data_IF_866859459982
#
_entry.id   IF_866859459982
#
_cell.length_a   1.000
_cell.length_b   1.000
_cell.length_c   1.000
_cell.angle_alpha   90.00
_cell.angle_beta   90.00
_cell.angle_gamma   90.00
#
_symmetry.space_group_name_H-M   'P 1'
#
loop_
_entity.id
_entity.type
_entity.pdbx_description
1 polymer ?
#
# COMPACT_ATOMS: atom_id res chain seq x y z
N UNK A 1 -40.01 44.55 -72.49
CA UNK A 1 -38.69 44.33 -71.89
C UNK A 1 -39.02 44.53 -70.27
N UNK A 2 -37.71 44.51 -69.28
CA UNK A 2 -37.35 44.94 -68.01
C UNK A 2 -39.24 45.17 -67.00
N UNK A 3 -39.69 44.36 -66.02
CA UNK A 3 -40.16 44.31 -65.03
C UNK A 3 -40.34 45.33 -64.54
N UNK A 4 -41.49 45.52 -63.93
CA UNK A 4 -42.14 46.10 -62.76
C UNK A 4 -42.55 46.17 -61.93
N UNK A 5 -42.05 47.19 -61.04
CA UNK A 5 -42.42 46.17 -59.44
C UNK A 5 -43.66 46.20 -58.44
N UNK A 6 -44.13 44.98 -57.75
CA UNK A 6 -45.25 45.20 -56.65
C UNK A 6 -44.46 44.67 -55.50
N UNK A 7 -45.65 45.32 -54.68
CA UNK A 7 -45.29 44.80 -53.21
C UNK A 7 -46.21 43.70 -52.39
N UNK A 8 -45.49 43.98 -51.43
CA UNK A 8 -46.29 43.15 -50.15
C UNK A 8 -48.02 42.75 -50.11
N UNK A 9 -48.87 41.88 -49.64
CA UNK A 9 -48.45 40.82 -48.18
C UNK A 9 -49.41 39.92 -48.36
N UNK A 10 -49.52 38.76 -47.25
CA UNK A 10 -50.41 37.93 -46.68
C UNK A 10 -50.79 36.94 -47.51
N UNK A 11 -50.22 35.73 -47.22
CA UNK A 11 -51.49 34.88 -45.85
C UNK A 11 -52.80 34.21 -46.16
N UNK A 12 -52.84 33.05 -46.33
CA UNK A 12 -52.81 31.77 -45.92
C UNK A 12 -53.29 30.30 -46.66
N UNK A 13 -53.48 29.00 -46.77
CA UNK A 13 -52.20 27.92 -45.76
C UNK A 13 -52.39 26.72 -46.51
N UNK A 14 -52.13 25.89 -46.37
CA UNK A 14 -52.03 24.38 -45.42
C UNK A 14 -52.39 23.68 -47.06
N UNK A 15 -51.29 22.40 -46.88
CA UNK A 15 -51.65 21.11 -47.58
C UNK A 15 -49.76 20.15 -47.59
N UNK A 16 -49.84 19.08 -47.18
CA UNK A 16 -48.47 18.56 -47.53
C UNK A 16 -48.14 18.18 -48.50
N UNK A 17 -46.58 17.67 -48.57
CA UNK A 17 -46.22 16.32 -48.82
C UNK A 17 -45.18 16.04 -48.30
N UNK A 18 -44.47 14.89 -48.13
CA UNK A 18 -43.19 14.73 -47.33
C UNK A 18 -42.13 14.72 -48.07
N UNK A 19 -40.78 15.13 -47.05
CA UNK A 19 -39.57 15.48 -47.77
C UNK A 19 -39.10 15.88 -45.95
N UNK A 20 -38.05 14.62 -46.05
CA UNK A 20 -37.63 14.60 -44.74
C UNK A 20 -35.66 14.63 -44.75
N UNK A 21 -35.14 15.34 -44.46
CA UNK A 21 -34.10 16.41 -44.14
C UNK A 21 -33.31 15.57 -42.79
N UNK A 22 -32.27 14.46 -43.30
CA UNK A 22 -31.59 14.13 -42.26
C UNK A 22 -30.64 14.98 -41.08
N UNK A 23 -30.73 14.88 -39.76
CA UNK A 23 -30.54 16.11 -39.02
C UNK A 23 -29.35 15.51 -38.05
N UNK A 24 -28.24 14.26 -38.71
CA UNK A 24 -27.20 14.07 -38.17
C UNK A 24 -26.43 15.37 -37.92
N UNK A 25 -26.53 15.80 -36.19
CA UNK A 25 -25.34 16.12 -35.89
C UNK A 25 -25.32 15.49 -34.20
N UNK A 26 -24.63 14.64 -34.29
CA UNK A 26 -24.05 14.31 -33.11
C UNK A 26 -23.24 14.47 -32.56
N UNK A 27 -23.99 14.70 -30.89
CA UNK A 27 -22.86 15.38 -30.25
C UNK A 27 -21.80 15.25 -30.01
N UNK A 28 -20.44 15.62 -30.08
CA UNK A 28 -19.18 15.84 -29.96
C UNK A 28 -19.65 15.54 -28.25
N UNK A 29 -19.11 14.02 -27.80
CA UNK A 29 -18.41 13.31 -26.52
C UNK A 29 -17.12 13.91 -26.92
N UNK A 30 -16.51 15.09 -26.76
CA UNK A 30 -15.12 15.31 -25.82
C UNK A 30 -15.29 15.52 -24.26
N UNK A 31 -15.74 13.69 -23.72
CA UNK A 31 -15.22 13.11 -22.69
C UNK A 31 -13.63 13.84 -22.53
N UNK A 32 -13.49 14.46 -21.49
CA UNK A 32 -12.09 14.80 -21.13
C UNK A 32 -11.52 13.35 -20.17
N UNK A 33 -10.45 12.65 -20.74
CA UNK A 33 -10.21 11.64 -19.82
C UNK A 33 -10.20 12.02 -18.39
N UNK A 34 -10.23 10.06 -18.24
CA UNK A 34 -10.47 10.27 -16.69
C UNK A 34 -9.55 10.58 -15.50
N UNK A 35 -9.85 11.68 -14.57
CA UNK A 35 -8.96 11.95 -13.78
C UNK A 35 -7.98 11.02 -13.78
N UNK A 36 -6.28 10.94 -14.03
CA UNK A 36 -5.40 10.03 -13.15
C UNK A 36 -5.68 9.78 -11.90
N UNK A 37 -5.46 8.35 -11.17
CA UNK A 37 -5.48 7.89 -10.43
C UNK A 37 -4.28 9.05 -9.11
N UNK A 38 -4.41 9.33 -8.14
CA UNK A 38 -3.76 10.40 -7.43
C UNK A 38 -3.04 9.15 -6.83
N UNK A 39 -1.31 9.52 -6.41
CA UNK A 39 -0.53 9.11 -5.39
C UNK A 39 -0.72 9.27 -3.74
N UNK A 40 -1.71 10.15 -3.59
CA UNK A 40 -1.96 10.46 -2.33
C UNK A 40 -2.48 9.22 -1.56
N UNK A 41 -2.47 9.16 -0.20
CA UNK A 41 -2.78 8.32 0.50
C UNK A 41 -4.22 8.51 1.46
N UNK A 42 -5.22 7.64 1.63
CA UNK A 42 -5.09 6.58 1.96
C UNK A 42 -5.22 5.33 -0.06
N UNK A 43 -4.08 4.63 -0.60
CA UNK A 43 -4.25 3.71 -1.42
C UNK A 43 -4.99 2.53 -1.26
N UNK A 44 -6.31 2.55 -2.36
CA UNK A 44 -7.40 1.72 -2.19
C UNK A 44 -8.28 2.05 -1.44
N UNK A 45 -9.80 1.60 -2.03
CA UNK A 45 -10.97 2.24 -1.76
C UNK A 45 -11.12 1.83 -0.21
N UNK A 46 -11.90 2.97 0.22
CA UNK A 46 -12.05 2.59 1.72
C UNK A 46 -12.51 1.52 2.38
N UNK A 47 -13.18 0.30 1.96
CA UNK A 47 -13.72 -0.86 2.08
C UNK A 47 -12.42 -1.32 2.12
N UNK A 48 -11.17 -1.21 1.76
CA UNK A 48 -9.94 -2.59 1.75
C UNK A 48 -9.43 -2.78 3.67
N UNK A 49 -9.01 -3.70 3.51
CA UNK A 49 -9.27 -4.03 5.09
C UNK A 49 -8.42 -3.15 6.37
N UNK A 50 -7.24 -2.82 5.48
CA UNK A 50 -6.44 -1.28 6.30
C UNK A 50 -6.61 -0.45 5.87
N UNK A 51 -7.61 0.01 4.93
CA UNK A 51 -8.58 1.31 5.26
C UNK A 51 -9.75 1.39 6.27
N UNK A 52 -9.95 0.25 7.09
CA UNK A 52 -11.04 0.07 7.84
C UNK A 52 -11.05 0.65 9.29
N UNK A 53 -11.30 1.20 9.89
CA UNK A 53 -11.21 2.03 11.42
C UNK A 53 -11.34 0.79 12.48
N UNK A 54 -10.62 0.47 13.35
CA UNK A 54 -10.68 -0.83 13.82
C UNK A 54 -10.65 -0.43 16.01
N UNK A 55 -10.99 1.44 16.01
CA UNK A 55 -11.10 1.42 17.46
C UNK A 55 -11.92 0.41 18.21
N UNK A 56 -13.37 0.97 17.95
CA UNK A 56 -14.16 -0.14 18.68
C UNK A 56 -14.04 -1.76 17.98
N UNK A 57 -13.35 -2.29 17.15
CA UNK A 57 -13.26 -3.94 17.01
C UNK A 57 -12.59 -4.51 18.13
N UNK A 58 -13.50 -5.50 18.24
CA UNK A 58 -13.07 -6.79 19.21
C UNK A 58 -11.77 -7.54 19.45
N UNK A 59 -11.45 -7.87 20.81
CA UNK A 59 -10.23 -8.27 20.82
C UNK A 59 -10.09 -9.64 20.79
N UNK A 60 -8.65 -10.08 20.39
CA UNK A 60 -9.25 -11.30 19.56
C UNK A 60 -8.45 -12.32 21.63
N UNK A 61 -9.13 -13.45 21.38
CA UNK A 61 -9.52 -14.44 22.40
C UNK A 61 -7.32 -14.73 22.97
N UNK A 62 -6.63 -14.66 22.34
CA UNK A 62 -5.15 -15.04 22.63
C UNK A 62 -5.06 -13.54 22.70
N UNK A 63 -5.22 -12.53 22.92
CA UNK A 63 -4.74 -11.13 22.90
C UNK A 63 -3.39 -11.03 24.23
N UNK A 64 -3.92 -11.26 24.95
CA UNK A 64 -2.64 -11.45 26.72
C UNK A 64 -1.45 -12.59 26.12
N UNK A 65 -2.13 -13.60 25.66
CA UNK A 65 -0.70 -14.64 26.12
C UNK A 65 -0.08 -14.26 24.72
N UNK A 66 -0.76 -13.73 23.62
CA UNK A 66 0.64 -13.41 22.12
C UNK A 66 1.01 -11.78 22.75
N UNK A 67 0.77 -10.86 23.24
CA UNK A 67 1.44 -9.54 23.66
C UNK A 67 2.53 -10.30 24.93
N UNK A 68 1.59 -10.97 26.35
CA UNK A 68 3.19 -11.73 27.31
C UNK A 68 3.53 -12.46 26.67
N UNK A 69 3.95 -13.33 25.40
CA UNK A 69 4.99 -14.06 24.51
C UNK A 69 5.56 -12.90 23.68
N UNK A 70 5.00 -12.00 23.11
CA UNK A 70 6.16 -10.92 22.50
C UNK A 70 6.91 -10.33 23.41
N UNK A 71 6.20 -9.76 24.95
CA UNK A 71 7.52 -9.33 25.24
C UNK A 71 8.20 -10.03 26.27
N UNK A 72 8.24 -11.11 26.52
CA UNK A 72 8.85 -12.27 26.93
C UNK A 72 9.90 -12.53 25.91
N UNK A 73 9.93 -11.96 24.65
CA UNK A 73 10.86 -12.22 23.62
C UNK A 73 11.46 -11.07 23.05
N UNK A 74 11.51 -10.10 24.13
CA UNK A 74 12.02 -8.60 23.87
C UNK A 74 11.27 -7.40 23.34
N UNK A 75 10.45 -7.64 23.28
CA UNK A 75 9.00 -6.95 22.76
C UNK A 75 9.55 -6.80 21.02
N UNK A 76 9.20 -5.53 20.74
CA UNK A 76 9.61 -5.10 19.60
C UNK A 76 11.13 -4.82 19.14
N UNK A 77 10.99 -5.14 17.96
CA UNK A 77 12.66 -5.32 17.36
C UNK A 77 14.24 -5.05 18.31
N UNK A 78 14.42 -4.25 18.45
CA UNK A 78 15.73 -3.58 19.21
C UNK A 78 15.30 -3.42 20.81
N UNK A 79 14.22 -3.51 20.88
CA UNK A 79 13.41 -3.94 22.85
C UNK A 79 12.74 -2.56 22.42
N UNK A 80 12.27 -2.02 21.37
CA UNK A 80 11.54 -0.67 21.25
C UNK A 80 10.77 -0.48 20.30
N UNK A 81 9.91 0.20 19.94
CA UNK A 81 9.41 0.73 18.56
C UNK A 81 10.51 1.90 18.25
N UNK A 82 11.15 1.22 16.88
CA UNK A 82 11.42 2.19 16.20
C UNK A 82 10.89 2.49 14.46
N UNK A 83 11.65 3.27 13.70
CA UNK A 83 11.34 3.72 12.58
C UNK A 83 12.41 3.22 11.31
N UNK A 84 11.86 2.81 10.32
CA UNK A 84 12.77 2.51 9.32
C UNK A 84 11.58 4.11 8.11
N UNK A 85 12.64 4.31 7.96
CA UNK A 85 12.38 5.52 6.80
C UNK A 85 12.74 5.64 5.00
N UNK A 86 13.18 4.21 5.32
CA UNK A 86 14.25 4.59 3.60
C UNK A 86 13.34 3.22 2.60
N UNK A 87 12.10 3.17 2.89
CA UNK A 87 11.09 2.57 1.21
C UNK A 87 10.49 3.28 0.53
N UNK A 88 11.23 3.44 -0.77
CA UNK A 88 11.03 4.53 -1.72
C UNK A 88 10.11 4.28 -2.39
N UNK A 89 9.07 4.89 -2.77
CA UNK A 89 7.58 4.88 -3.92
C UNK A 89 7.34 6.36 -4.88
N UNK A 90 7.59 5.42 -6.23
CA UNK A 90 7.34 6.30 -6.90
C UNK A 90 6.25 6.68 -7.61
N UNK A 91 5.63 7.98 -7.68
CA UNK A 91 4.50 8.30 -8.50
C UNK A 91 5.17 8.17 -10.04
N UNK A 92 4.46 7.72 -10.87
CA UNK A 92 4.35 7.49 -12.77
C UNK A 92 3.60 8.68 -13.25
N UNK A 93 2.98 9.55 -13.52
CA UNK A 93 1.89 10.32 -14.21
C UNK A 93 2.05 9.27 -15.82
N UNK A 94 2.54 8.54 -16.24
CA UNK A 94 2.33 8.04 -17.43
C UNK A 94 3.20 8.35 -18.08
N UNK A 95 4.79 8.84 -18.13
CA UNK A 95 5.61 8.96 -19.08
C UNK A 95 7.17 8.31 -18.76
N UNK A 96 7.20 7.49 -17.63
CA UNK A 96 7.96 6.66 -17.77
C UNK A 96 7.81 5.36 -18.62
N UNK A 97 9.60 4.75 -18.87
CA UNK A 97 9.81 3.73 -19.90
C UNK A 97 8.95 2.44 -18.60
N UNK A 98 8.11 1.63 -19.89
CA UNK A 98 7.90 0.54 -19.58
C UNK A 98 9.61 -0.70 -19.65
N UNK A 99 9.72 -1.19 -18.35
CA UNK A 99 10.88 -1.91 -18.72
C UNK A 99 10.83 -3.94 -18.05
N UNK A 100 10.75 -4.11 -18.85
CA UNK A 100 10.98 -6.06 -18.91
C UNK A 100 12.06 -6.38 -18.34
N UNK A 101 11.93 -6.67 -16.72
CA UNK A 101 12.77 -7.22 -16.12
C UNK A 101 13.42 -8.80 -16.27
N UNK A 102 14.60 -9.43 -16.03
CA UNK A 102 15.02 -10.62 -16.13
C UNK A 102 14.62 -11.44 -14.52
N UNK A 103 13.87 -12.41 -14.51
CA UNK A 103 14.15 -13.46 -13.31
C UNK A 103 15.45 -13.58 -12.61
N UNK A 104 15.25 -13.54 -11.67
CA UNK A 104 16.75 -14.33 -11.01
C UNK A 104 15.94 -15.83 -10.11
N UNK A 105 17.27 -15.98 -9.31
CA UNK A 105 16.76 -17.47 -8.71
C UNK A 105 15.39 -16.81 -7.34
N UNK A 106 15.68 -15.61 -6.75
CA UNK A 106 14.59 -15.39 -6.12
C UNK A 106 13.43 -14.80 -6.74
N UNK A 107 12.74 -15.22 -8.27
CA UNK A 107 11.42 -15.46 -8.67
C UNK A 107 10.93 -16.93 -8.78
N UNK A 108 10.04 -16.81 -8.26
CA UNK A 108 9.29 -17.98 -8.16
C UNK A 108 7.60 -17.73 -8.82
N UNK A 109 6.91 -19.08 -9.66
CA UNK A 109 5.54 -19.48 -9.75
C UNK A 109 5.05 -20.17 -9.02
N UNK A 110 3.37 -20.20 -9.02
CA UNK A 110 2.62 -19.29 -9.83
C UNK A 110 2.64 -17.91 -8.43
N UNK A 111 3.57 -17.30 -8.14
CA UNK A 111 3.56 -16.04 -6.59
C UNK A 111 3.51 -15.39 -7.42
N UNK A 112 4.76 -14.77 -7.95
CA UNK A 112 5.68 -13.89 -8.80
C UNK A 112 4.88 -13.35 -10.11
N UNK A 113 4.82 -12.21 -10.33
CA UNK A 113 4.14 -11.70 -11.58
C UNK A 113 5.24 -11.58 -12.73
N UNK A 114 5.11 -12.11 -13.68
CA UNK A 114 5.88 -11.26 -14.90
C UNK A 114 5.18 -10.40 -15.82
N UNK A 115 6.11 -9.28 -15.66
CA UNK A 115 5.24 -8.18 -16.41
C UNK A 115 6.54 -6.88 -16.56
N UNK A 116 6.57 -5.96 -17.75
CA UNK A 116 7.06 -4.55 -17.58
C UNK A 116 6.90 -3.90 -16.21
N UNK A 117 7.46 -3.05 -15.63
CA UNK A 117 7.23 -2.20 -14.71
C UNK A 117 7.81 -1.09 -15.00
N UNK A 118 6.52 0.20 -15.30
CA UNK A 118 7.21 1.46 -15.21
C UNK A 118 8.23 1.70 -14.30
N UNK A 119 9.35 2.98 -14.80
CA UNK A 119 10.61 3.04 -14.29
C UNK A 119 10.73 4.27 -14.45
N UNK A 120 10.23 5.29 -13.30
CA UNK A 120 10.53 6.71 -13.64
C UNK A 120 12.18 7.46 -13.25
N UNK A 121 12.22 8.70 -13.89
CA UNK A 121 13.66 9.10 -13.87
C UNK A 121 14.11 9.22 -12.71
N UNK A 122 13.16 9.07 -11.56
CA UNK A 122 13.39 9.57 -10.06
C UNK A 122 13.24 8.09 -9.28
N UNK A 123 13.50 7.56 -9.89
CA UNK A 123 12.39 6.09 -9.00
C UNK A 123 13.96 5.39 -8.21
N UNK A 124 14.01 4.87 -7.01
CA UNK A 124 15.26 4.88 -6.19
C UNK A 124 14.52 2.86 -5.63
N UNK A 125 15.92 2.58 -5.34
CA UNK A 125 15.66 1.26 -4.63
C UNK A 125 15.24 2.04 -3.21
N UNK A 126 14.49 0.86 -2.16
CA UNK A 126 14.57 1.09 -0.88
C UNK A 126 16.24 0.88 0.02
N UNK A 127 16.48 2.18 0.37
CA UNK A 127 17.64 1.79 0.72
C UNK A 127 19.19 2.48 -0.17
N UNK A 128 18.68 2.49 -1.10
CA UNK A 128 19.78 2.70 -2.26
C UNK A 128 19.80 4.61 -2.53
N UNK A 129 20.98 4.77 -3.03
CA UNK A 129 21.09 6.27 -3.76
C UNK A 129 20.78 6.05 -5.10
N UNK A 130 19.65 5.17 -5.92
CA UNK A 130 19.35 4.82 -7.55
C UNK A 130 18.96 3.28 -7.59
N UNK A 131 18.67 2.96 -8.87
CA UNK A 131 17.91 2.04 -9.15
C UNK A 131 19.39 0.72 -9.26
N UNK A 132 20.43 0.28 -8.32
CA UNK A 132 21.50 -0.21 -8.50
C UNK A 132 21.07 -0.75 -6.85
N UNK A 133 21.59 -2.07 -6.85
CA UNK A 133 21.05 -2.55 -5.62
C UNK A 133 22.36 -2.56 -5.19
N UNK A 134 22.91 -2.00 -4.00
CA UNK A 134 24.38 -2.03 -3.56
C UNK A 134 24.92 -2.61 -2.27
N UNK A 135 23.87 -2.32 -1.17
CA UNK A 135 23.64 -2.48 0.19
C UNK A 135 23.46 -3.90 0.00
N UNK A 136 22.87 -4.73 -0.78
CA UNK A 136 22.62 -6.42 -0.76
C UNK A 136 21.06 -6.71 0.35
N UNK A 137 20.67 -5.70 0.36
CA UNK A 137 18.88 -5.40 1.28
C UNK A 137 18.01 -6.12 0.23
N UNK A 138 17.21 -5.73 0.74
CA UNK A 138 15.56 -6.20 -0.18
C UNK A 138 15.09 -5.26 -1.05
N UNK A 139 15.81 -4.13 -1.20
CA UNK A 139 15.85 -3.56 -2.85
C UNK A 139 14.60 -3.00 -3.68
N UNK A 140 13.50 -2.86 -2.76
CA UNK A 140 12.10 -2.65 -3.36
C UNK A 140 12.39 -1.76 -4.48
N UNK A 141 11.60 -2.26 -5.38
CA UNK A 141 11.49 -1.22 -6.35
C UNK A 141 10.02 -0.69 -6.04
N UNK A 142 8.89 0.02 -5.78
CA UNK A 142 7.88 0.40 -5.84
C UNK A 142 7.46 1.73 -6.71
N UNK A 143 6.26 1.32 -7.71
CA UNK A 143 5.10 2.51 -8.36
C UNK A 143 4.35 2.07 -8.46
N UNK A 144 3.67 3.47 -7.84
CA UNK A 144 1.97 3.95 -8.45
C UNK A 144 1.89 4.21 -9.79
N UNK A 145 1.79 3.33 -11.17
CA UNK A 145 1.21 3.82 -11.99
C UNK A 145 -0.54 4.97 -12.26
N UNK A 146 0.09 6.01 -12.30
CA UNK A 146 -1.43 6.77 -12.27
C UNK A 146 -2.33 6.64 -13.44
N UNK A 147 -1.95 6.44 -14.85
CA UNK A 147 -3.06 6.18 -15.75
C UNK A 147 -3.64 5.01 -15.85
N UNK A 148 -3.17 3.86 -14.88
CA UNK A 148 -3.97 3.06 -14.68
C UNK A 148 -4.92 1.89 -13.40
N UNK A 149 -4.14 3.00 -12.43
CA UNK A 149 -4.39 2.85 -11.22
C UNK A 149 -3.37 1.51 -10.83
N UNK A 150 -2.32 1.24 -11.33
CA UNK A 150 -1.84 0.26 -11.05
C UNK A 150 -0.84 0.43 -9.76
N UNK A 151 -0.18 -0.31 -9.13
CA UNK A 151 0.95 -0.74 -8.35
C UNK A 151 1.63 -1.93 -8.41
N UNK A 152 2.61 -1.38 -8.45
CA UNK A 152 3.99 -2.28 -8.79
C UNK A 152 5.07 -2.07 -7.99
N UNK A 153 4.90 -3.00 -7.48
CA UNK A 153 5.99 -3.79 -5.93
C UNK A 153 7.08 -4.94 -6.27
N UNK A 154 8.24 -5.19 -6.50
CA UNK A 154 9.25 -5.89 -6.49
C UNK A 154 10.06 -5.99 -6.01
N UNK A 155 10.57 -7.29 -5.34
CA UNK A 155 11.39 -7.51 -4.21
C UNK A 155 12.54 -7.85 -5.22
N UNK A 156 13.68 -7.41 -4.46
CA UNK A 156 15.17 -7.87 -5.17
C UNK A 156 15.72 -7.13 -6.61
N UNK A 157 14.98 -6.25 -6.89
CA UNK A 157 15.37 -5.14 -8.38
C UNK A 157 16.56 -5.19 -8.01
N UNK A 158 17.17 -5.03 -9.15
CA UNK A 158 18.70 -4.38 -9.36
C UNK A 158 18.82 -3.50 -10.93
N UNK A 159 18.91 -2.46 -11.34
CA UNK A 159 19.15 -1.98 -12.51
C UNK A 159 20.21 -1.44 -12.70
N UNK A 160 21.54 -1.67 -13.44
CA UNK A 160 22.78 -1.37 -13.03
C UNK A 160 23.12 -2.05 -15.35
N UNK A 161 23.48 -0.71 -15.73
CA UNK A 161 23.92 -0.16 -17.01
C UNK A 161 23.01 -0.73 -18.54
N UNK A 162 22.02 -0.65 -17.67
CA UNK A 162 20.41 -0.56 -18.92
C UNK A 162 19.97 -2.40 -18.76
N UNK A 163 20.73 -3.37 -17.76
CA UNK A 163 20.06 -4.23 -17.54
C UNK A 163 19.40 -4.12 -15.90
N UNK A 164 18.05 -4.92 -16.13
CA UNK A 164 17.23 -4.97 -15.20
C UNK A 164 17.29 -6.40 -14.80
N UNK A 165 17.23 -6.80 -13.28
CA UNK A 165 16.93 -8.23 -12.99
C UNK A 165 16.27 -8.10 -11.67
N UNK A 166 15.21 -8.84 -11.19
CA UNK A 166 14.94 -8.90 -10.53
C UNK A 166 14.25 -10.51 -9.58
N UNK A 167 14.07 -10.28 -8.77
CA UNK A 167 12.95 -11.26 -7.35
C UNK A 167 11.82 -11.30 -8.24
N UNK A 168 10.83 -11.24 -7.25
CA UNK A 168 9.46 -11.52 -6.87
C UNK A 168 8.41 -9.70 -7.08
N UNK A 169 7.99 -9.63 -8.19
CA UNK A 169 6.96 -8.97 -8.84
C UNK A 169 5.76 -9.10 -8.38
N UNK A 170 4.75 -7.94 -7.62
CA UNK A 170 3.73 -8.21 -7.18
C UNK A 170 2.53 -7.08 -7.79
N UNK A 171 1.75 -7.27 -8.57
CA UNK A 171 0.97 -6.18 -9.19
C UNK A 171 -0.01 -6.29 -8.74
N UNK A 172 -0.59 -5.05 -8.66
CA UNK A 172 -2.33 -4.73 -8.04
C UNK A 172 -2.70 -3.76 -8.13
N UNK A 173 -4.41 -3.95 -8.46
CA UNK A 173 -5.33 -2.62 -9.34
C UNK A 173 -5.42 -1.98 -7.80
N UNK A 174 -5.27 -0.63 -7.53
CA UNK A 174 -6.04 0.06 -6.86
C UNK A 174 -7.03 0.62 -6.56
N UNK A 175 -7.39 0.78 -7.24
CA UNK A 175 -8.98 1.20 -7.73
C UNK A 175 -10.18 0.85 -6.91
N UNK A 176 -9.68 -0.76 -7.03
CA UNK A 176 -10.78 -1.70 -6.64
C UNK A 176 -10.61 -1.92 -5.60
N UNK A 177 -11.76 -2.65 -4.07
CA UNK A 177 -11.30 -3.58 -3.13
C UNK A 177 -10.85 -4.97 -3.79
N UNK A 178 -9.66 -5.50 -2.78
CA UNK A 178 -9.07 -6.39 -3.46
C UNK A 178 -9.89 -7.59 -2.29
N UNK A 179 -10.34 -9.12 -3.31
CA UNK A 179 -10.86 -9.98 -2.55
C UNK A 179 -10.18 -10.22 -1.17
N UNK A 180 -10.91 -11.33 -0.12
CA UNK A 180 -10.11 -12.03 0.92
C UNK A 180 -8.88 -12.93 0.60
N UNK A 181 -8.73 -12.88 -0.30
CA UNK A 181 -7.55 -14.06 -1.02
C UNK A 181 -6.43 -12.92 -1.56
N UNK A 182 -6.53 -11.64 -1.65
CA UNK A 182 -5.38 -10.91 -2.32
C UNK A 182 -5.61 -11.01 -3.91
N UNK A 183 -4.17 -11.57 -4.11
CA UNK A 183 -3.72 -12.02 -5.27
C UNK A 183 -3.48 -13.59 -5.40
N UNK A 184 -4.35 -14.32 -4.57
CA UNK A 184 -4.30 -15.36 -4.41
C UNK A 184 -4.24 -16.22 -3.03
N UNK A 185 -4.88 -17.43 -2.55
CA UNK A 185 -4.79 -18.25 -1.69
C UNK A 185 -3.10 -18.78 -1.24
N UNK A 186 -2.25 -18.77 -0.16
CA UNK A 186 -1.08 -19.21 0.05
C UNK A 186 -0.04 -18.04 -0.53
N UNK A 187 -0.39 -17.33 -1.80
CA UNK A 187 0.58 -16.39 -2.47
C UNK A 187 1.20 -15.36 -2.17
N UNK A 188 2.66 -15.16 -1.80
CA UNK A 188 3.52 -14.40 -1.03
C UNK A 188 2.90 -12.98 -2.10
N UNK A 189 3.88 -11.49 -1.67
CA UNK A 189 3.91 -10.62 -2.40
C UNK A 189 5.34 -10.22 -2.49
N UNK A 190 6.24 -9.00 -2.88
CA UNK A 190 7.36 -8.24 -2.57
C UNK A 190 7.62 -8.39 -1.23
N UNK A 191 6.31 -8.40 0.01
CA UNK A 191 6.28 -8.16 1.15
C UNK A 191 5.95 -9.98 1.35
N UNK A 192 6.37 -10.44 2.49
CA UNK A 192 6.65 -11.55 3.18
C UNK A 192 5.16 -12.41 3.90
N UNK A 193 3.76 -11.65 4.13
CA UNK A 193 2.80 -11.59 4.48
C UNK A 193 1.92 -11.59 3.27
N UNK A 194 2.50 -11.40 2.11
CA UNK A 194 1.50 -11.49 0.48
C UNK A 194 0.65 -10.01 0.66
N UNK A 195 1.26 -9.16 1.78
CA UNK A 195 0.27 -8.18 1.62
C UNK A 195 0.99 -7.08 0.77
N UNK A 196 0.55 -6.04 -0.12
CA UNK A 196 0.90 -4.36 -0.58
C UNK A 196 1.67 -3.91 0.43
N UNK A 197 2.58 -3.24 -0.19
CA UNK A 197 3.79 -2.36 1.19
C UNK A 197 3.40 -1.07 1.05
N UNK A 198 3.31 -0.15 -0.52
CA UNK A 198 2.92 0.99 -0.07
C UNK A 198 1.56 1.42 0.18
N UNK A 199 0.31 1.02 0.09
CA UNK A 199 -0.62 1.30 0.99
C UNK A 199 -0.54 1.18 3.16
N UNK A 200 0.48 0.66 3.21
CA UNK A 200 0.93 0.30 4.82
C UNK A 200 1.85 0.91 5.21
N UNK A 201 2.62 1.68 4.20
CA UNK A 201 3.46 3.08 4.53
C UNK A 201 2.91 3.93 4.90
N UNK A 202 3.09 4.51 6.14
CA UNK A 202 2.49 6.22 6.03
C UNK A 202 3.81 7.00 5.41
N UNK A 203 3.07 8.08 5.19
CA UNK A 203 4.50 9.24 4.44
C UNK A 203 4.55 10.28 5.27
N UNK A 204 5.54 11.32 5.10
CA UNK A 204 5.77 12.86 5.27
C UNK A 204 4.42 13.74 5.87
N UNK A 205 3.23 13.93 4.42
CA UNK A 205 2.67 14.58 3.71
C UNK A 205 1.45 14.08 4.70
N UNK A 206 1.05 12.78 4.78
CA UNK A 206 -0.17 12.42 5.79
C UNK A 206 0.24 13.16 7.38
N UNK A 207 1.71 12.66 7.58
CA UNK A 207 2.01 13.43 9.14
C UNK A 207 1.74 14.85 9.50
N UNK A 208 2.46 15.65 8.24
CA UNK A 208 2.23 17.37 8.05
C UNK A 208 0.39 17.43 7.79
N UNK A 209 -0.12 16.72 7.49
CA UNK A 209 -1.74 16.61 6.97
C UNK A 209 -2.49 16.52 8.65
N UNK A 210 -1.87 15.83 9.64
CA UNK A 210 -2.33 15.93 10.68
C UNK A 210 -3.07 14.39 11.04
N UNK A 211 -2.99 13.51 9.99
CA UNK A 211 -3.78 12.32 9.98
C UNK A 211 -3.44 11.16 8.80
N UNK A 212 -3.16 10.00 9.67
CA UNK A 212 -2.99 8.58 8.73
C UNK A 212 -3.92 7.87 8.88
N UNK A 213 -4.74 8.07 7.95
CA UNK A 213 -6.05 7.20 7.35
C UNK A 213 -6.12 5.93 6.89
N UNK A 214 -5.30 5.15 7.14
CA UNK A 214 -4.75 3.55 7.11
C UNK A 214 -4.08 3.08 8.06
N UNK A 215 -4.07 1.41 8.32
CA UNK A 215 -3.15 0.95 9.16
C UNK A 215 -1.72 0.41 8.54
N UNK A 216 -1.31 0.90 9.67
CA UNK A 216 0.75 0.94 9.44
C UNK A 216 1.02 -0.44 9.19
N UNK A 217 2.74 -0.51 8.43
CA UNK A 217 3.28 -1.63 8.35
C UNK A 217 3.43 -1.89 9.44
N UNK A 218 4.15 -3.09 9.88
CA UNK A 218 4.31 -3.23 11.33
C UNK A 218 5.82 -5.00 10.86
N UNK A 219 6.52 -4.93 11.14
CA UNK A 219 7.84 -6.28 11.03
C UNK A 219 8.06 -6.60 12.65
N UNK A 220 8.61 -7.67 12.78
CA UNK A 220 8.97 -8.09 13.98
C UNK A 220 10.57 -9.09 13.66
N UNK A 221 11.40 -9.30 14.39
CA UNK A 221 12.42 -10.31 14.38
C UNK A 221 11.64 -12.15 14.39
N UNK A 222 12.25 -12.84 13.44
CA UNK A 222 11.79 -14.39 12.95
C UNK A 222 11.44 -14.91 14.46
N UNK A 223 12.47 -14.66 15.52
CA UNK A 223 12.15 -15.62 16.93
C UNK A 223 11.14 -15.19 17.96
N UNK A 224 10.03 -14.03 17.44
CA UNK A 224 8.76 -13.33 17.61
C UNK A 224 7.57 -14.04 17.02
N UNK A 225 7.80 -14.45 15.68
CA UNK A 225 7.09 -14.92 14.52
C UNK A 225 6.50 -16.06 14.70
N UNK A 226 5.00 -16.14 14.68
CA UNK A 226 4.81 -17.75 14.76
C UNK A 226 4.82 -18.29 13.07
N UNK A 227 5.47 -19.48 13.60
CA UNK A 227 5.76 -20.21 12.33
C UNK A 227 4.72 -20.90 11.34
N UNK A 228 4.97 -20.47 9.65
CA UNK A 228 3.71 -20.99 9.08
C UNK A 228 2.32 -20.35 8.91
N UNK A 229 2.09 -19.93 9.47
CA UNK A 229 0.48 -19.41 10.58
C UNK A 229 0.65 -17.58 9.81
N UNK A 230 -0.57 -17.47 9.22
CA UNK A 230 -1.12 -15.94 8.92
C UNK A 230 -2.74 -15.91 9.41
N UNK A 231 -3.26 -14.55 9.59
CA UNK A 231 -4.24 -14.27 9.81
C UNK A 231 -4.88 -13.59 8.82
N UNK A 232 -6.14 -13.09 8.04
CA UNK A 232 -6.53 -12.03 7.67
C UNK A 232 -6.28 -11.26 8.18
N UNK A 233 -6.08 -9.93 7.01
CA UNK A 233 -5.83 -9.63 5.65
C UNK A 233 -4.78 -10.48 4.91
N UNK A 234 -3.58 -11.00 5.37
CA UNK A 234 -2.48 -11.98 4.81
C UNK A 234 -3.23 -13.02 4.26
N UNK A 235 -2.08 -13.52 3.10
CA UNK A 235 -2.68 -14.55 2.24
C UNK A 235 -0.99 -15.38 2.37
N UNK A 236 -0.03 -15.18 3.25
CA UNK A 236 1.25 -15.82 3.10
C UNK A 236 1.85 -15.83 4.45
N UNK A 237 2.51 -17.08 4.57
CA UNK A 237 3.58 -16.95 5.75
C UNK A 237 4.73 -17.15 5.34
N UNK A 238 5.91 -17.10 6.03
CA UNK A 238 7.46 -17.89 5.71
C UNK A 238 7.55 -18.92 6.80
N UNK A 239 8.72 -19.76 6.52
CA UNK A 239 9.30 -21.31 7.29
C UNK A 239 10.19 -20.72 8.42
N UNK A 240 10.54 -19.06 7.78
CA UNK A 240 11.86 -18.33 9.11
C UNK A 240 11.52 -18.35 10.14
N UNK A 241 10.27 -18.07 10.41
CA UNK A 241 9.56 -17.42 11.87
C UNK A 241 9.71 -19.13 13.02
N UNK A 242 10.04 -18.76 14.11
CA UNK A 242 10.41 -19.50 15.04
C UNK A 242 9.88 -19.42 16.56
N UNK A 243 9.13 -18.70 16.49
CA UNK A 243 8.44 -18.75 18.42
C UNK A 243 7.74 -20.02 18.46
N UNK A 244 7.29 -20.40 17.84
CA UNK A 244 5.84 -21.64 17.97
C UNK A 244 4.93 -21.20 18.60
N UNK A 245 3.72 -22.08 18.62
CA UNK A 245 2.25 -21.65 18.76
C UNK A 245 2.09 -19.89 19.67
N UNK A 246 2.87 -19.51 20.52
CA UNK A 246 2.55 -18.49 21.27
C UNK A 246 3.22 -17.34 20.34
N UNK A 247 3.68 -17.46 19.06
CA UNK A 247 4.22 -16.64 17.96
C UNK A 247 2.75 -15.12 17.79
N UNK A 248 3.64 -14.32 16.98
CA UNK A 248 2.66 -13.25 16.43
C UNK A 248 2.66 -14.05 14.99
N UNK A 249 1.26 -14.39 14.46
CA UNK A 249 1.11 -15.06 13.03
C UNK A 249 1.43 -13.47 12.09
N UNK A 250 1.86 -13.96 10.37
CA UNK A 250 2.05 -12.78 9.74
C UNK A 250 0.10 -12.16 9.54
N UNK A 251 0.09 -10.91 9.48
CA UNK A 251 -1.24 -10.43 9.07
C UNK A 251 -2.20 -10.42 10.46
N UNK A 252 -1.62 -10.59 11.40
CA UNK A 252 -2.23 -9.89 12.86
C UNK A 252 -1.73 -8.32 13.03
N UNK A 253 -3.11 -8.33 13.91
CA UNK A 253 -3.47 -6.45 13.49
C UNK A 253 -3.27 -6.04 15.13
N UNK A 254 -2.27 -5.21 15.60
CA UNK A 254 -2.26 -4.72 16.69
C UNK A 254 -2.77 -3.27 16.75
N UNK A 255 -3.18 -3.09 18.23
CA UNK A 255 -4.00 -1.73 18.11
C UNK A 255 -3.71 -0.54 19.21
N UNK A 256 -3.36 0.46 19.31
CA UNK A 256 -2.56 1.44 20.22
C UNK A 256 -3.65 1.44 21.65
N UNK A 257 -3.95 1.32 22.74
CA UNK A 257 -5.14 1.63 23.34
C UNK A 257 -5.20 2.56 23.31
N UNK A 258 -7.04 2.93 23.22
CA UNK A 258 -7.38 4.26 23.44
C UNK A 258 -7.01 5.31 24.92
N UNK A 259 -6.56 4.55 25.53
CA UNK A 259 -6.28 5.40 26.97
C UNK A 259 -4.42 5.80 26.73
N UNK A 260 -3.73 5.26 25.70
CA UNK A 260 -2.63 6.06 25.52
C UNK A 260 -2.46 7.21 25.67
N UNK A 261 -1.69 7.59 26.51
CA UNK A 261 -1.39 9.45 26.85
C UNK A 261 -0.84 10.11 25.49
N UNK A 262 -1.26 10.24 24.74
CA UNK A 262 -0.56 10.78 22.92
C UNK A 262 0.34 12.03 23.39
N UNK A 263 -0.42 13.16 24.40
CA UNK A 263 0.49 14.32 24.93
C UNK A 263 1.85 14.18 25.21
N UNK A 264 2.44 12.86 25.44
CA UNK A 264 3.51 12.63 26.28
C UNK A 264 4.59 12.26 25.37
N UNK A 265 3.98 12.00 23.94
CA UNK A 265 5.07 11.42 23.07
C UNK A 265 5.69 13.00 22.63
N UNK A 266 7.26 13.23 22.36
CA UNK A 266 7.92 14.07 22.10
C UNK A 266 7.67 15.32 20.78
N UNK A 267 7.23 14.64 19.89
CA UNK A 267 6.94 15.16 19.09
C UNK A 267 5.51 15.23 18.44
N UNK A 268 4.99 15.86 17.11
CA UNK A 268 4.20 16.10 16.52
C UNK A 268 3.52 14.76 15.67
N UNK A 269 4.85 14.60 15.16
CA UNK A 269 4.78 12.76 14.09
C UNK A 269 4.34 12.18 14.76
N UNK A 270 5.09 11.67 15.97
CA UNK A 270 4.84 10.66 16.66
C UNK A 270 3.63 10.43 17.70
N UNK A 271 2.74 11.95 18.23
CA UNK A 271 1.33 12.07 17.89
C UNK A 271 0.25 11.56 16.92
N UNK A 272 0.83 11.82 15.44
CA UNK A 272 -0.07 11.57 14.46
C UNK A 272 -0.04 9.67 14.24
N UNK A 273 0.83 9.34 13.92
CA UNK A 273 1.30 7.94 13.93
C UNK A 273 0.98 7.07 15.36
N UNK A 274 0.54 7.76 17.12
CA UNK A 274 -0.02 7.20 17.47
C UNK A 274 -1.61 7.01 17.71
N UNK A 275 -2.18 8.23 17.18
CA UNK A 275 -2.98 8.35 16.92
C UNK A 275 -4.15 7.45 15.62
N UNK A 276 -2.63 7.22 14.72
CA UNK A 276 -3.45 6.01 13.71
C UNK A 276 -3.45 5.13 14.61
N UNK A 277 -2.20 4.20 15.00
CA UNK A 277 -2.54 3.33 15.71
C UNK A 277 -3.37 3.20 16.61
N UNK A 278 -3.91 3.91 17.25
CA UNK A 278 -5.21 3.85 17.83
C UNK A 278 -6.17 3.95 16.90
N UNK A 279 -6.25 4.05 15.82
CA UNK A 279 -7.24 4.68 14.95
C UNK A 279 -7.61 2.99 13.78
N UNK A 280 -6.73 2.83 13.06
CA UNK A 280 -6.21 2.07 12.27
C UNK A 280 -5.36 0.64 12.96
N UNK A 281 -4.42 0.99 13.60
CA UNK A 281 -3.47 0.26 14.32
C UNK A 281 -2.38 -0.28 13.18
N UNK A 282 -1.52 -1.31 13.26
CA UNK A 282 -0.76 -1.75 12.44
C UNK A 282 -1.22 -3.09 12.11
N UNK A 283 -0.74 -3.99 10.88
CA UNK A 283 -0.91 -5.12 10.78
C UNK A 283 0.72 -5.59 10.41
N UNK A 284 1.12 -6.64 10.42
CA UNK A 284 2.06 -7.48 10.82
C UNK A 284 2.60 -7.85 9.32
N UNK A 285 3.53 -7.62 8.31
CA UNK A 285 3.76 -7.74 7.12
C UNK A 285 4.86 -8.69 6.96
N UNK A 286 5.76 -8.38 7.71
CA UNK A 286 7.47 -9.23 7.58
C UNK A 286 7.69 -9.40 8.46
N UNK A 287 9.17 -10.22 8.67
CA UNK A 287 10.19 -10.54 9.68
C UNK A 287 11.45 -9.88 9.23
N UNK A 288 11.68 -8.79 10.32
CA UNK A 288 12.76 -7.82 10.45
C UNK A 288 13.13 -7.14 11.18
N UNK A 289 13.44 -6.38 11.73
CA UNK A 289 14.40 -5.59 12.79
C UNK A 289 13.73 -4.30 13.64
N UNK A 290 13.59 -3.85 12.74
CA UNK A 290 12.96 -2.03 12.65
C UNK A 290 11.46 -2.20 12.73
N UNK A 291 10.63 -1.89 14.00
CA UNK A 291 9.65 -2.13 13.75
C UNK A 291 8.22 -1.54 13.22
N UNK A 292 8.61 -0.85 12.82
CA UNK A 292 7.65 0.34 11.65
C UNK A 292 8.52 0.61 10.84
N UNK A 293 7.89 0.51 9.65
CA UNK A 293 8.40 1.36 8.08
C UNK A 293 7.65 1.89 7.65
N UNK A 294 8.32 3.03 7.18
CA UNK A 294 7.54 4.37 6.59
C UNK A 294 8.59 4.74 5.39
N UNK A 295 7.78 5.49 4.27
CA UNK A 295 7.80 5.85 3.13
C UNK A 295 9.05 6.85 3.01
N UNK A 296 10.12 6.39 2.37
CA UNK A 296 11.02 8.03 1.96
C UNK A 296 10.85 9.27 1.86
N UNK A 297 11.14 10.37 2.60
CA UNK A 297 10.81 11.49 2.48
C UNK A 297 11.65 12.27 1.20
N UNK A 298 12.25 11.24 0.62
CA UNK A 298 12.39 11.95 -1.44
C UNK A 298 11.65 12.93 -1.89
N UNK A 299 10.37 12.01 -2.08
CA UNK A 299 9.44 12.55 -3.61
C UNK A 299 8.25 13.17 -2.54
N UNK A 300 8.19 13.46 -1.23
CA UNK A 300 7.06 13.89 -0.26
C UNK A 300 6.90 15.57 -0.47
N UNK A 301 6.17 15.84 -0.58
CA UNK A 301 6.83 17.92 -0.06
C UNK A 301 7.18 18.36 1.22
N UNK A 302 6.30 17.60 2.59
CA UNK A 302 7.05 17.72 3.96
C UNK A 302 8.77 16.73 3.86
N UNK A 303 9.19 17.16 5.13
CA UNK A 303 10.41 15.91 5.54
C UNK A 303 10.04 16.01 6.65
N UNK A 304 10.41 14.89 6.95
CA UNK A 304 10.59 14.08 8.59
C UNK A 304 11.28 14.85 9.53
N UNK A 305 12.16 15.61 9.29
CA UNK A 305 13.14 16.55 10.11
C UNK A 305 12.23 17.56 10.43
N UNK A 306 11.16 17.90 10.16
CA UNK A 306 10.28 18.95 10.07
C UNK A 306 9.01 18.89 11.36
N UNK A 307 8.98 17.45 11.94
CA UNK A 307 8.06 16.65 12.13
C UNK A 307 8.40 15.26 13.70
N UNK A 308 9.64 15.53 13.50
CA UNK A 308 10.08 14.07 14.33
C UNK A 308 11.42 14.36 15.12
N UNK A 309 11.73 14.35 16.22
CA UNK A 309 13.55 14.24 16.71
C UNK A 309 14.28 13.47 16.41
N UNK A 310 13.80 12.61 15.50
CA UNK A 310 14.05 11.01 15.42
C UNK A 310 13.67 9.73 15.05
N UNK A 311 14.44 8.91 14.27
CA UNK A 311 13.30 7.79 14.51
C UNK A 311 13.04 7.00 15.89
N UNK A 312 13.18 7.46 16.61
CA UNK A 312 13.02 6.79 18.18
C UNK A 312 11.99 7.42 18.77
N UNK A 313 11.24 8.62 18.35
CA UNK A 313 10.06 9.16 19.08
C UNK A 313 8.99 8.74 19.34
N UNK A 314 8.85 7.19 18.91
CA UNK A 314 8.24 5.99 19.43
C UNK A 314 8.41 5.59 20.28
N UNK A 315 9.55 4.98 20.96
CA UNK A 315 10.50 3.95 21.88
C UNK A 315 9.86 4.08 23.04
N UNK A 316 8.80 4.48 23.40
CA UNK A 316 8.55 5.04 24.72
C UNK A 316 6.73 3.81 24.54
N UNK A 317 6.50 3.69 23.38
CA UNK A 317 5.31 2.65 23.22
C UNK A 317 5.58 1.49 23.63
N UNK A 318 5.58 0.77 24.79
CA UNK A 318 5.23 -0.47 25.03
C UNK A 318 4.66 -1.60 24.34
N UNK A 319 5.25 -3.30 24.35
CA UNK A 319 4.15 -3.86 23.87
C UNK A 319 3.20 -3.82 24.90
N UNK A 320 2.97 -4.07 26.43
CA UNK A 320 1.87 -3.87 27.12
C UNK A 320 1.32 -2.80 27.01
N UNK A 321 1.27 -1.50 25.85
CA UNK A 321 0.39 -0.16 24.94
C UNK A 321 -0.53 -0.96 24.17
N UNK A 322 -0.78 -2.17 23.36
CA UNK A 322 -1.50 -2.65 22.52
C UNK A 322 -2.26 -3.67 22.91
N UNK A 323 -2.94 -4.05 21.77
CA UNK A 323 -4.38 -5.18 22.28
C UNK A 323 -3.72 -6.00 20.86
N UNK A 324 -4.50 -6.80 20.82
CA UNK A 324 -4.56 -7.80 19.75
C UNK A 324 -6.22 -7.78 18.86
N UNK A 325 -6.12 -7.42 18.07
CA UNK A 325 -7.84 -6.92 17.09
C UNK A 325 -8.13 -8.72 16.84
N UNK A 326 -9.09 -8.93 16.96
CA UNK A 326 -9.93 -10.56 16.53
C UNK A 326 -9.13 -10.44 15.77
N UNK A 327 -8.69 -11.34 14.92
CA UNK A 327 -7.78 -12.18 14.01
C UNK A 327 -8.91 -13.18 13.57
N UNK A 328 -9.81 -13.83 13.38
CA UNK A 328 -10.63 -15.02 12.83
C UNK A 328 -9.89 -15.91 13.06
N UNK A 329 -9.65 -16.72 11.89
CA UNK A 329 -9.06 -18.50 11.40
C UNK A 329 -7.75 -17.99 11.29
N UNK A 330 -6.68 -19.11 12.41
CA UNK A 330 -5.79 -18.99 12.00
C UNK A 330 -4.73 -20.04 10.96
N UNK A 331 -4.81 -19.55 10.08
CA UNK A 331 -4.74 -20.40 8.74
C UNK A 331 -3.33 -20.58 8.54
N UNK A 332 -2.98 -22.44 8.67
CA UNK A 332 -1.49 -22.81 8.19
C UNK A 332 -1.29 -22.54 6.83
N UNK A 333 -0.38 -21.71 6.95
CA UNK A 333 0.09 -22.12 5.23
C UNK A 333 1.01 -22.88 4.89
N UNK A 334 0.89 -23.63 3.43
CA UNK A 334 1.05 -24.88 2.93
C UNK A 334 2.54 -24.25 1.45
N UNK A 335 2.43 -23.49 1.20
CA UNK A 335 3.12 -23.31 0.54
C UNK A 335 2.98 -23.31 -1.34
N UNK A 336 1.84 -23.94 -0.87
CA UNK A 336 1.03 -23.85 -2.55
C UNK A 336 -0.02 -22.95 -2.70
N UNK A 337 0.73 -21.92 -3.53
CA UNK A 337 -0.05 -20.66 -4.15
C UNK A 337 -1.12 -20.96 -4.82
N UNK A 338 -2.43 -20.36 -4.80
CA UNK A 338 -3.53 -20.64 -5.71
C UNK A 338 -3.83 -19.31 -6.16
N UNK A 339 -4.14 -19.01 -7.40
CA UNK A 339 -4.70 -17.47 -7.45
C UNK A 339 -5.88 -18.09 -8.41
N UNK A 340 -6.85 -17.17 -8.54
CA UNK A 340 -8.14 -17.06 -8.82
C UNK A 340 -8.63 -17.21 -10.47
#
# INVERSE_FOLDING_TARGET
>A
MRRWILCLTLVACKGGDDDTPSTDSAPSTDSDPPAAFSCAKPLFPADAPWNQPIAEAPLDAESVTLLDALERRGGFGNGRVQMDLSIEVSCDPGDAPMLEFTPTDDFYTPDCDLAPVPVPEDAHLEGEDGLACTGDGDCHLIVLHQPTATLYEQWRANIVDGVYEGGCLAIWDVSETPPETLRGEHCTSADAAGLPIAPLLFDADEVAAGEINHAIRFILPNDRLRNRTYVRPATHATGAASAGDDGIPYGLRLRLRADYPLESLPSDGARVVAKALQTYGMILADGGTIALTAQSDRLTTAKWDDWFTGTRDLEDLAVADFEVVEAGERIAWTGDCVRE
#
